data_IF_294126306239
#
_entry.id   IF_294126306239
#
_cell.length_a   1.000
_cell.length_b   1.000
_cell.length_c   1.000
_cell.angle_alpha   90.00
_cell.angle_beta   90.00
_cell.angle_gamma   90.00
#
_symmetry.space_group_name_H-M   'P 1'
#
loop_
_entity.id
_entity.type
_entity.pdbx_description
1 polymer ?
#
# COMPACT_ATOMS: atom_id res chain seq x y z
N UNK A 1 -1.58 14.03 15.48
CA UNK A 1 -2.35 13.57 14.66
C UNK A 1 -2.31 12.56 13.66
N UNK A 2 -2.50 11.69 13.34
CA UNK A 2 -2.88 10.75 11.90
C UNK A 2 -3.36 11.34 10.87
N UNK A 3 -3.08 11.81 9.76
CA UNK A 3 -3.75 12.66 8.53
C UNK A 3 -3.89 11.55 7.65
N UNK A 4 -4.66 10.68 7.55
CA UNK A 4 -5.40 9.78 6.52
C UNK A 4 -5.17 10.12 5.24
N UNK A 5 -4.93 11.49 4.79
CA UNK A 5 -4.89 12.54 3.51
C UNK A 5 -3.73 11.57 3.09
N UNK A 6 -2.28 11.51 3.57
CA UNK A 6 -1.34 10.91 3.13
C UNK A 6 -1.30 10.03 3.07
N UNK A 7 -2.19 8.86 3.30
CA UNK A 7 -2.68 7.40 2.65
C UNK A 7 -3.81 7.35 1.63
N UNK A 8 -4.72 8.18 1.76
CA UNK A 8 -5.50 8.16 0.53
C UNK A 8 -4.75 8.46 -0.58
N UNK A 9 -3.74 9.38 -0.29
CA UNK A 9 -3.16 10.04 -1.52
C UNK A 9 -1.97 8.87 -1.93
N UNK A 10 -1.60 8.80 -1.40
CA UNK A 10 -0.48 7.30 -1.91
C UNK A 10 -1.17 6.14 -2.30
N UNK A 11 -2.36 5.32 -1.85
CA UNK A 11 -3.43 4.68 -2.30
C UNK A 11 -3.61 5.30 -3.86
N UNK A 12 -3.68 6.55 -4.20
CA UNK A 12 -4.42 7.36 -5.53
C UNK A 12 -3.17 6.57 -6.31
N UNK A 13 -2.17 7.12 -5.94
CA UNK A 13 -0.86 7.16 -6.49
C UNK A 13 -1.06 6.11 -6.82
N UNK A 14 -0.11 4.99 -6.15
CA UNK A 14 -0.46 3.66 -6.30
C UNK A 14 -1.74 3.09 -7.44
N UNK A 15 -2.48 3.25 -7.16
CA UNK A 15 -3.55 2.90 -7.87
C UNK A 15 -3.47 2.90 -9.05
N UNK A 16 -3.40 4.31 -9.52
CA UNK A 16 -2.67 5.32 -10.78
C UNK A 16 -1.82 4.13 -11.49
N UNK A 17 -0.68 3.61 -10.99
CA UNK A 17 -0.13 3.08 -11.94
C UNK A 17 0.21 1.87 -11.69
N UNK A 18 -0.22 0.86 -10.52
CA UNK A 18 -0.31 -0.84 -10.58
C UNK A 18 -1.55 -1.34 -10.61
N UNK A 19 -3.13 -0.31 -10.05
CA UNK A 19 -4.03 -0.81 -9.91
C UNK A 19 -4.02 -1.40 -8.69
N UNK A 20 -5.36 -2.38 -8.86
CA UNK A 20 -5.64 -2.76 -7.22
C UNK A 20 -4.96 -4.32 -7.16
N UNK A 21 -3.79 -4.42 -5.87
CA UNK A 21 -3.12 -5.73 -6.53
C UNK A 21 -2.98 -6.52 -5.34
N UNK A 22 -3.93 -5.49 -4.38
CA UNK A 22 -3.74 -6.35 -2.84
C UNK A 22 -5.08 -6.15 -1.99
N UNK A 23 -5.16 -7.23 -1.07
CA UNK A 23 -6.61 -7.06 -0.69
C UNK A 23 -7.04 -6.32 0.32
N UNK A 24 -8.36 -5.60 0.68
CA UNK A 24 -8.21 -4.35 1.90
C UNK A 24 -8.05 -4.75 2.75
N UNK A 25 -8.09 -6.21 3.31
CA UNK A 25 -7.46 -6.87 4.57
C UNK A 25 -6.43 -5.99 4.91
N UNK A 26 -5.45 -5.08 4.17
CA UNK A 26 -4.80 -4.85 4.39
C UNK A 26 -4.89 -3.70 5.17
N UNK A 27 -5.89 -3.25 4.88
CA UNK A 27 -5.98 -2.23 5.55
C UNK A 27 -6.66 -2.41 6.92
N UNK A 28 -7.69 -2.99 7.58
CA UNK A 28 -7.85 -3.74 8.82
C UNK A 28 -7.44 -4.04 9.96
N UNK A 29 -5.70 -4.29 9.69
CA UNK A 29 -4.34 -4.49 10.63
C UNK A 29 -3.70 -3.35 10.36
N UNK A 30 -3.25 -2.62 11.83
CA UNK A 30 -2.78 -1.83 11.95
C UNK A 30 -1.28 -1.81 11.39
N UNK A 31 -0.85 -2.83 11.38
CA UNK A 31 1.04 -3.65 11.65
C UNK A 31 0.83 -3.61 9.84
N UNK A 32 -0.22 -4.42 9.38
CA UNK A 32 -0.46 -4.91 7.92
C UNK A 32 -0.42 -3.42 6.89
N UNK A 33 -1.52 -2.93 7.55
CA UNK A 33 -1.23 -1.47 7.17
C UNK A 33 -0.45 -0.60 6.85
N UNK A 34 0.43 -0.14 7.36
CA UNK A 34 2.06 0.54 8.05
C UNK A 34 2.93 -0.61 6.94
N UNK A 35 3.18 -1.78 6.74
CA UNK A 35 3.56 -2.72 6.12
C UNK A 35 3.63 -2.30 4.55
N UNK A 36 1.97 -2.03 4.71
CA UNK A 36 1.67 -2.14 3.04
C UNK A 36 2.01 -0.38 2.94
N UNK A 37 1.73 0.40 3.22
CA UNK A 37 2.15 1.45 3.01
C UNK A 37 3.73 1.84 2.73
N UNK A 38 4.42 1.21 3.56
CA UNK A 38 5.96 1.22 3.39
C UNK A 38 6.49 0.12 1.75
N UNK A 39 5.40 -0.62 1.24
CA UNK A 39 5.68 -1.08 0.26
C UNK A 39 5.10 -0.60 -1.27
N UNK A 40 4.09 -0.22 -0.60
CA UNK A 40 3.79 1.06 -1.54
C UNK A 40 4.26 1.58 -2.09
N UNK A 41 5.15 2.75 -1.20
CA UNK A 41 6.40 3.49 -1.25
C UNK A 41 7.15 3.18 -2.26
N UNK A 42 8.04 2.46 -1.71
CA UNK A 42 9.04 1.40 -2.84
C UNK A 42 8.15 1.20 -4.13
N UNK A 43 7.18 0.91 -4.24
CA UNK A 43 6.72 0.68 -5.80
C UNK A 43 6.86 1.88 -6.67
N UNK A 44 6.02 2.89 -6.12
CA UNK A 44 6.36 4.35 -6.46
C UNK A 44 7.05 4.80 -6.75
N UNK A 45 8.25 4.51 -6.03
CA UNK A 45 9.69 5.29 -5.70
C UNK A 45 10.30 4.12 -7.20
N UNK A 46 9.73 3.16 -7.93
CA UNK A 46 10.54 2.05 -8.67
C UNK A 46 11.81 1.14 -8.02
N UNK A 47 11.45 1.21 -6.82
CA UNK A 47 12.67 0.36 -6.12
C UNK A 47 11.65 -1.08 -6.05
N UNK A 48 10.89 -1.30 -6.50
CA UNK A 48 10.12 -2.61 -6.58
C UNK A 48 8.61 -2.93 -7.01
N UNK A 49 8.39 -3.96 -7.50
CA UNK A 49 6.88 -3.94 -8.09
C UNK A 49 5.74 -4.19 -7.59
N UNK A 50 4.51 -4.47 -8.25
CA UNK A 50 3.36 -4.32 -7.40
C UNK A 50 3.62 -5.09 -6.04
N UNK A 51 2.70 -4.55 -5.32
CA UNK A 51 2.85 -5.27 -3.45
C UNK A 51 1.53 -6.39 -4.18
N UNK A 52 1.53 -7.30 -3.35
CA UNK A 52 0.89 -8.53 -3.35
C UNK A 52 0.24 -8.76 -1.79
N UNK A 53 -0.45 -9.87 -1.99
CA UNK A 53 -0.84 -10.07 -0.50
C UNK A 53 -0.03 -10.97 0.03
N UNK A 54 0.68 -11.92 -0.80
CA UNK A 54 1.70 -12.20 0.10
C UNK A 54 2.96 -12.33 0.93
N UNK A 55 2.84 -10.36 -0.15
CA UNK A 55 3.96 -9.58 0.61
C UNK A 55 3.73 -9.20 2.16
N UNK A 56 2.38 -9.07 1.62
CA UNK A 56 1.48 -8.84 2.98
C UNK A 56 1.45 -9.73 4.63
N UNK A 57 1.52 -11.00 3.72
CA UNK A 57 1.37 -11.92 4.75
C UNK A 57 -0.07 -12.68 4.48
N UNK A 58 -0.85 -12.21 3.78
CA UNK A 58 -2.63 -12.16 3.75
C UNK A 58 -3.29 -13.26 3.17
#
# INVERSE_FOLDING_TARGET
MEDESSLIMMIQQYSSRFGITFSSKAMENEDTKQKAMTLMLLAISGKRGPVTDEDLEL
#
